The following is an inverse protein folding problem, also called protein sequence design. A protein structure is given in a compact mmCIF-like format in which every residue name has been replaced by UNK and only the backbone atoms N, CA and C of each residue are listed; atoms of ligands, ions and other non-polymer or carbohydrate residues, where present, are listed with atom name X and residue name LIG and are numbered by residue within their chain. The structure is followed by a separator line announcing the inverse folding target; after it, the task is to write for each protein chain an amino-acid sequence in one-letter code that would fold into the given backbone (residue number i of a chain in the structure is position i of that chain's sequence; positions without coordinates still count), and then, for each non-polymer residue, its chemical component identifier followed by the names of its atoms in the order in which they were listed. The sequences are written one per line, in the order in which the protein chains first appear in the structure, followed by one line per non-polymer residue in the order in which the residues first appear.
data_IF_936449680515
#
_entry.id   IF_936449680515
#
_cell.length_a   1.000
_cell.length_b   1.000
_cell.length_c   1.000
_cell.angle_alpha   90.00
_cell.angle_beta   90.00
_cell.angle_gamma   90.00
#
_symmetry.space_group_name_H-M   'P 1'
#
loop_
_entity.id
_entity.type
_entity.pdbx_description
1 polymer ?
#
# COMPACT_ATOMS: atom_id res chain seq x y z
N UNK A 1 -3.74 31.44 -16.22
CA UNK A 1 -2.92 30.21 -16.33
C UNK A 1 -2.07 29.66 -14.83
N UNK A 2 -1.61 30.18 -13.99
CA UNK A 2 -1.09 29.94 -12.38
C UNK A 2 -2.25 29.53 -11.57
N UNK A 3 -3.02 30.99 -11.70
CA UNK A 3 -4.27 30.45 -10.22
C UNK A 3 -4.97 29.28 -10.54
N UNK A 4 -5.25 29.14 -11.63
CA UNK A 4 -5.95 27.60 -12.51
C UNK A 4 -5.49 26.24 -11.46
N UNK A 5 -4.05 26.54 -12.16
CA UNK A 5 -3.14 25.12 -11.91
C UNK A 5 -3.29 24.89 -10.29
N UNK A 6 -2.74 26.15 -9.33
CA UNK A 6 -2.78 26.27 -8.29
C UNK A 6 -4.18 25.93 -7.52
N UNK A 7 -5.09 26.76 -7.92
CA UNK A 7 -6.60 25.96 -7.39
C UNK A 7 -6.83 24.61 -7.86
N UNK A 8 -6.22 24.19 -8.97
CA UNK A 8 -6.45 22.15 -9.08
C UNK A 8 -5.14 21.41 -7.85
N UNK A 9 -4.08 22.27 -7.94
CA UNK A 9 -3.03 21.38 -6.90
C UNK A 9 -3.74 21.69 -5.41
N UNK A 10 -4.31 22.50 -4.80
CA UNK A 10 -4.87 22.58 -3.86
C UNK A 10 -6.02 22.05 -3.43
N UNK A 11 -7.34 21.38 -4.52
CA UNK A 11 -8.30 20.29 -4.51
C UNK A 11 -7.98 19.42 -4.42
N UNK A 12 -6.64 18.73 -5.07
CA UNK A 12 -6.02 17.37 -4.82
C UNK A 12 -5.48 17.45 -3.42
N UNK A 13 -4.75 18.02 -2.68
CA UNK A 13 -4.41 18.53 -1.90
C UNK A 13 -5.23 18.21 -0.74
N UNK A 14 -6.16 18.47 -0.77
CA UNK A 14 -7.41 18.58 0.39
C UNK A 14 -7.93 17.29 0.03
N UNK A 15 -8.24 16.72 -1.35
CA UNK A 15 -8.80 15.28 -1.71
C UNK A 15 -8.05 14.02 -1.38
N UNK A 16 -6.69 14.18 -0.99
CA UNK A 16 -5.57 13.81 -0.53
C UNK A 16 -5.94 13.26 1.23
N UNK A 17 -5.48 14.63 1.37
CA UNK A 17 -5.94 14.90 2.91
C UNK A 17 -7.11 14.14 3.51
N UNK A 18 -8.24 14.37 2.87
CA UNK A 18 -9.49 13.86 3.36
C UNK A 18 -9.62 11.95 3.41
N UNK A 19 -8.75 11.79 1.79
CA UNK A 19 -8.58 10.37 1.83
C UNK A 19 -7.55 9.48 2.68
N UNK A 20 -6.61 10.26 2.81
CA UNK A 20 -5.85 9.78 4.23
C UNK A 20 -6.00 9.70 5.42
N UNK A 21 -6.51 10.73 6.03
CA UNK A 21 -7.51 10.46 6.99
C UNK A 21 -8.24 9.31 6.95
N UNK A 22 -9.06 8.97 5.95
CA UNK A 22 -10.00 8.06 6.25
C UNK A 22 -9.60 6.34 6.12
N UNK A 23 -8.07 6.75 5.59
CA UNK A 23 -8.01 5.22 5.17
C UNK A 23 -6.81 5.06 6.47
N UNK A 24 -6.20 6.20 6.93
CA UNK A 24 -4.80 6.04 7.88
C UNK A 24 -5.26 7.14 8.97
N UNK A 25 -5.01 6.35 10.23
CA UNK A 25 -4.93 7.47 11.42
C UNK A 25 -3.54 7.46 11.48
N UNK A 26 -3.72 9.51 11.20
CA UNK A 26 -1.69 9.72 10.92
C UNK A 26 -1.90 10.22 12.86
N UNK A 27 -2.24 9.95 13.87
CA UNK A 27 -2.19 9.91 14.93
C UNK A 27 -0.67 8.62 15.48
N UNK A 28 -2.02 7.96 15.04
CA UNK A 28 -1.25 6.37 15.24
C UNK A 28 -0.15 5.47 14.56
N UNK A 29 -0.09 6.12 13.07
CA UNK A 29 0.94 6.15 12.43
C UNK A 29 2.35 6.90 12.62
N UNK A 30 3.16 6.42 11.87
CA UNK A 30 4.83 6.51 11.61
C UNK A 30 4.36 7.97 10.58
N UNK A 31 4.81 9.28 11.33
CA UNK A 31 4.61 10.37 10.53
C UNK A 31 5.79 10.23 9.36
N UNK A 32 6.45 9.34 8.85
CA UNK A 32 7.44 9.90 7.63
C UNK A 32 6.55 8.75 6.24
N UNK A 33 5.73 7.65 7.26
CA UNK A 33 5.48 6.60 6.38
C UNK A 33 3.99 7.59 5.98
N UNK A 34 3.34 7.85 6.90
CA UNK A 34 2.07 8.95 6.26
C UNK A 34 2.66 10.03 5.22
N UNK A 35 3.69 10.66 5.47
CA UNK A 35 4.46 11.65 4.65
C UNK A 35 4.51 11.05 3.12
N UNK A 36 4.76 9.91 2.92
CA UNK A 36 5.57 9.17 1.79
C UNK A 36 4.24 8.89 1.04
N UNK A 37 3.45 8.17 1.85
CA UNK A 37 2.00 7.58 1.54
C UNK A 37 1.47 9.17 0.70
N UNK A 38 1.42 10.42 1.23
CA UNK A 38 0.56 11.44 0.96
C UNK A 38 1.78 12.04 -0.20
N UNK A 39 2.30 12.21 -0.74
CA UNK A 39 3.77 12.51 -1.65
C UNK A 39 3.14 11.87 -2.86
N UNK A 40 3.22 9.90 -2.49
CA UNK A 40 3.13 8.99 -3.85
C UNK A 40 1.74 9.00 -4.49
N UNK A 41 0.42 9.74 -3.22
CA UNK A 41 -0.85 10.02 -3.91
C UNK A 41 -0.52 11.35 -4.56
N UNK A 42 0.27 12.32 -3.82
CA UNK A 42 -0.39 13.76 -5.06
C UNK A 42 0.41 13.50 -5.87
N UNK A 43 1.53 12.75 -6.41
CA UNK A 43 2.23 12.49 -7.84
C UNK A 43 1.68 12.10 -8.79
N UNK A 44 0.86 10.63 -8.15
CA UNK A 44 0.03 9.96 -8.99
C UNK A 44 -0.80 10.46 -9.45
N UNK A 45 -1.89 11.15 -8.60
CA UNK A 45 -3.49 11.79 -9.05
C UNK A 45 -2.87 13.32 -9.63
N UNK A 46 -1.51 13.61 -9.73
CA UNK A 46 -1.56 15.08 -10.72
C UNK A 46 -1.40 14.62 -11.83
N UNK A 47 -0.91 13.07 -12.18
CA UNK A 47 -1.05 13.05 -13.62
C UNK A 47 -1.93 12.78 -14.53
N UNK A 48 -3.60 12.38 -14.14
CA UNK A 48 -4.70 12.68 -14.66
C UNK A 48 -5.28 14.23 -14.64
N UNK A 49 -4.99 14.89 -13.70
CA UNK A 49 -5.48 16.01 -14.13
C UNK A 49 -4.24 17.00 -14.52
N UNK A 50 -2.83 16.36 -14.92
CA UNK A 50 -2.07 17.44 -16.35
C UNK A 50 -2.05 17.01 -17.15
N UNK A 51 -2.74 15.62 -17.90
CA UNK A 51 -2.70 14.75 -19.07
C UNK A 51 -3.77 15.49 -19.93
N UNK A 52 -5.15 16.15 -19.46
CA UNK A 52 -6.44 17.05 -20.07
C UNK A 52 -5.72 18.52 -20.53
N UNK A 53 -4.45 18.93 -19.59
CA UNK A 53 -4.17 20.46 -19.11
C UNK A 53 -3.23 20.06 -21.05
N UNK A 54 -2.54 19.50 -20.77
CA UNK A 54 -1.15 19.18 -21.93
C UNK A 54 -2.23 18.50 -23.37
N UNK A 55 -3.61 18.17 -23.28
CA UNK A 55 -3.73 17.84 -24.57
C UNK A 55 -4.23 18.96 -25.34
N UNK A 56 -4.96 19.94 -24.36
CA UNK A 56 -5.92 21.07 -24.46
C UNK A 56 -5.09 21.80 -25.26
N UNK A 57 -4.04 22.35 -24.26
CA UNK A 57 -2.93 23.11 -25.04
C UNK A 57 -1.71 22.73 -25.94
N UNK A 58 -1.48 21.61 -26.19
CA UNK A 58 -0.85 20.88 -27.29
C UNK A 58 -1.76 21.30 -28.74
N UNK A 59 -3.40 21.03 -28.41
CA UNK A 59 -4.40 21.36 -29.74
C UNK A 59 -4.48 22.80 -30.06
N UNK A 60 -4.27 23.31 -28.70
CA UNK A 60 -4.12 24.83 -29.10
C UNK A 60 -2.88 26.10 -29.41
N UNK A 61 -1.60 25.08 -29.41
CA UNK A 61 -0.50 25.36 -30.48
C UNK A 61 -0.62 25.04 -31.52
N UNK A 62 -0.81 23.60 -32.13
CA UNK A 62 -0.86 22.81 -33.10
C UNK A 62 -2.03 24.28 -34.37
N UNK A 63 -3.12 24.62 -33.58
CA UNK A 63 -3.91 25.66 -34.22
C UNK A 63 -3.80 26.41 -34.88
N UNK A 64 -2.49 27.33 -33.65
CA UNK A 64 -1.70 28.27 -33.64
C UNK A 64 -0.57 27.84 -35.06
N UNK A 65 0.03 27.20 -35.22
CA UNK A 65 0.68 26.95 -36.15
C UNK A 65 0.40 26.30 -37.88
N UNK A 66 -1.01 26.25 -37.37
CA UNK A 66 -1.84 25.94 -38.74
C UNK A 66 -2.13 27.45 -39.75
N UNK A 67 -2.31 28.25 -39.01
CA UNK A 67 -2.40 29.49 -39.42
C UNK A 67 -4.10 29.74 -39.10
N UNK A 68 -4.99 29.30 -38.29
CA UNK A 68 -6.11 29.05 -38.72
C UNK A 68 -6.77 30.10 -37.90
N UNK A 69 -7.66 30.99 -38.41
CA UNK A 69 -8.12 32.07 -37.82
C UNK A 69 -9.35 31.81 -36.70
N UNK A 70 -9.39 30.81 -36.43
CA UNK A 70 -10.18 30.66 -34.71
C UNK A 70 -9.85 29.64 -34.23
N UNK A 71 -8.55 29.46 -33.42
CA UNK A 71 -8.43 29.14 -32.07
C UNK A 71 -8.40 29.50 -31.00
N UNK A 72 -9.86 29.13 -29.76
CA UNK A 72 -10.22 29.63 -29.02
C UNK A 72 -8.98 28.99 -27.71
N UNK A 73 -8.14 30.26 -27.06
CA UNK A 73 -7.62 29.68 -26.25
C UNK A 73 -8.37 29.20 -24.32
N UNK A 74 -7.61 27.94 -24.41
CA UNK A 74 -8.58 26.72 -23.46
C UNK A 74 -7.80 27.64 -21.83
N UNK A 75 -9.19 27.78 -20.98
CA UNK A 75 -8.99 27.94 -19.58
C UNK A 75 -7.79 27.75 -19.08
N UNK A 76 -7.71 26.83 -18.93
CA UNK A 76 -6.31 25.75 -18.56
C UNK A 76 -4.63 25.78 -19.47
N UNK A 77 -4.94 26.97 -20.29
CA UNK A 77 -3.72 26.56 -21.18
C UNK A 77 -2.27 26.79 -20.56
N UNK A 78 -1.28 26.25 -21.03
CA UNK A 78 -0.11 26.16 -19.94
C UNK A 78 0.78 26.01 -21.36
N UNK A 79 2.00 26.94 -21.02
CA UNK A 79 3.13 27.05 -22.09
C UNK A 79 3.83 25.70 -22.51
N UNK A 80 4.17 25.03 -23.39
CA UNK A 80 5.07 23.87 -23.39
C UNK A 80 6.02 23.76 -22.62
N UNK A 81 6.66 24.80 -22.59
CA UNK A 81 8.48 25.20 -21.10
C UNK A 81 8.10 24.83 -20.26
N UNK A 82 6.76 24.99 -19.57
CA UNK A 82 6.00 24.85 -18.27
C UNK A 82 5.58 23.37 -18.17
N UNK A 83 5.17 22.64 -19.37
CA UNK A 83 4.32 21.66 -19.40
C UNK A 83 5.43 20.36 -19.11
N UNK A 84 6.78 20.90 -20.01
CA UNK A 84 7.76 19.98 -19.60
C UNK A 84 8.78 19.86 -18.87
N UNK A 85 9.22 21.00 -18.24
CA UNK A 85 9.44 20.82 -16.20
C UNK A 85 8.26 20.41 -15.56
N UNK A 86 7.13 20.28 -15.77
CA UNK A 86 6.19 19.61 -15.04
C UNK A 86 6.24 18.43 -15.03
N UNK A 87 6.30 18.04 -16.26
CA UNK A 87 6.25 16.33 -16.68
C UNK A 87 7.67 15.51 -16.69
N UNK A 88 9.01 16.42 -16.93
CA UNK A 88 10.14 16.22 -15.94
C UNK A 88 10.19 15.88 -14.33
N UNK A 89 9.61 16.73 -13.34
CA UNK A 89 9.07 16.74 -12.35
C UNK A 89 8.47 15.45 -11.63
N UNK A 90 7.22 15.25 -12.35
CA UNK A 90 6.51 14.24 -12.13
C UNK A 90 7.22 13.04 -12.46
N UNK A 91 7.76 12.71 -13.69
CA UNK A 91 8.55 11.51 -14.30
C UNK A 91 9.70 11.09 -12.92
N UNK A 92 10.64 12.01 -12.77
CA UNK A 92 11.93 11.70 -11.78
C UNK A 92 10.92 11.30 -10.97
N UNK A 93 10.49 12.33 -9.95
CA UNK A 93 9.94 12.19 -8.50
C UNK A 93 9.00 11.19 -7.98
N UNK A 94 8.10 10.57 -9.20
CA UNK A 94 7.44 8.98 -9.43
C UNK A 94 8.41 7.84 -9.41
N UNK A 95 9.37 8.02 -9.91
CA UNK A 95 10.59 6.92 -10.50
C UNK A 95 11.20 6.79 -9.14
N UNK A 96 11.70 7.44 -8.84
CA UNK A 96 12.59 7.81 -7.47
C UNK A 96 11.80 7.69 -6.56
N UNK A 97 10.70 7.59 -5.65
CA UNK A 97 9.36 7.60 -5.23
C UNK A 97 9.58 5.70 -5.09
N UNK A 98 8.73 5.24 -6.46
CA UNK A 98 8.38 4.12 -6.97
C UNK A 98 9.77 3.12 -6.90
N UNK A 99 10.65 3.88 -7.48
CA UNK A 99 11.85 2.33 -7.37
C UNK A 99 12.50 2.39 -5.94
N UNK A 100 12.62 3.51 -5.44
CA UNK A 100 13.66 3.88 -4.43
C UNK A 100 12.82 3.50 -3.07
N UNK A 101 11.91 4.71 -2.74
CA UNK A 101 11.57 5.15 -1.33
C UNK A 101 10.69 4.21 -0.69
N UNK A 102 9.65 4.25 -1.56
CA UNK A 102 8.29 3.15 -1.00
C UNK A 102 9.04 2.33 -0.83
N UNK A 103 9.31 1.21 -2.12
CA UNK A 103 10.20 0.02 -1.28
C UNK A 103 11.37 -0.41 -0.03
N UNK A 104 11.62 0.87 0.17
CA UNK A 104 12.77 0.79 1.26
C UNK A 104 11.80 1.30 2.51
N UNK A 105 10.95 1.87 2.28
CA UNK A 105 9.97 2.10 3.26
C UNK A 105 9.28 1.00 3.70
N UNK A 106 8.88 0.33 2.91
CA UNK A 106 7.87 -1.12 3.10
C UNK A 106 8.89 -2.12 4.01
N UNK A 107 10.04 -2.97 3.73
CA UNK A 107 11.31 -3.24 3.88
C UNK A 107 11.70 -2.74 5.02
N UNK A 108 11.59 -1.31 5.78
CA UNK A 108 11.76 -1.17 6.82
C UNK A 108 10.50 -1.07 8.01
N UNK A 109 9.58 -0.95 7.35
CA UNK A 109 8.57 -0.73 8.44
C UNK A 109 8.17 -2.67 8.67
N UNK A 110 8.47 -3.51 8.03
CA UNK A 110 8.37 -4.88 7.78
C UNK A 110 9.81 -5.35 9.28
N UNK A 111 10.63 -4.72 8.98
CA UNK A 111 11.68 -5.33 9.06
C UNK A 111 11.64 -5.13 10.72
N UNK A 112 12.09 -6.35 11.78
CA UNK A 112 11.71 -6.48 13.16
C UNK A 112 13.00 -6.29 14.38
N UNK A 113 13.92 -5.25 13.19
CA UNK A 113 15.51 -4.90 14.16
C UNK A 113 15.09 -3.73 15.21
N UNK A 114 15.77 -4.32 16.71
CA UNK A 114 15.59 -3.68 17.14
C UNK A 114 16.17 -2.12 17.29
N UNK A 115 17.48 -1.85 16.65
CA UNK A 115 18.06 -0.85 16.23
C UNK A 115 17.59 -0.07 14.67
N UNK A 116 17.70 1.58 14.84
CA UNK A 116 17.48 2.03 13.48
C UNK A 116 18.41 1.48 12.41
N UNK A 117 19.59 1.45 12.90
CA UNK A 117 20.84 1.10 11.92
C UNK A 117 20.90 -0.16 10.99
N UNK A 118 20.23 -0.95 12.28
CA UNK A 118 20.23 -2.46 11.56
C UNK A 118 19.11 -2.79 11.03
N UNK A 119 17.91 -2.37 11.40
CA UNK A 119 16.47 -1.83 10.05
C UNK A 119 16.92 -1.60 8.83
N UNK A 120 17.84 -0.19 8.94
CA UNK A 120 18.24 0.29 7.20
C UNK A 120 18.70 -0.83 6.76
N UNK A 121 20.02 -1.35 7.29
CA UNK A 121 20.96 -2.75 6.97
C UNK A 121 19.86 -3.48 6.56
N UNK A 122 19.47 -3.81 7.06
CA UNK A 122 18.27 -4.79 6.32
C UNK A 122 17.33 -4.47 5.47
N UNK A 123 16.71 -3.45 5.39
CA UNK A 123 15.95 -3.00 4.70
C UNK A 123 16.40 -2.64 3.33
N UNK A 124 17.58 -2.00 3.13
CA UNK A 124 18.75 -1.57 2.23
C UNK A 124 19.02 -3.33 1.15
N UNK A 125 19.81 -4.56 2.34
CA UNK A 125 19.97 -5.69 1.85
C UNK A 125 18.97 -6.31 1.19
N UNK A 126 17.50 -6.86 2.07
CA UNK A 126 16.38 -6.75 1.49
C UNK A 126 15.85 -6.53 -0.60
N UNK A 127 16.06 -5.03 -0.41
CA UNK A 127 15.89 -4.28 -1.68
C UNK A 127 17.10 -4.74 -2.56
N UNK A 128 18.08 -4.46 -1.97
CA UNK A 128 19.73 -4.36 -3.12
C UNK A 128 19.04 -6.17 -3.72
N UNK A 129 19.01 -6.93 -3.06
CA UNK A 129 18.58 -8.56 -3.54
C UNK A 129 18.19 -8.83 -4.83
N UNK A 130 16.73 -7.93 -4.73
CA UNK A 130 15.41 -7.99 -4.89
C UNK A 130 15.78 -7.01 -6.30
N UNK A 131 16.66 -6.55 -6.03
CA UNK A 131 16.87 -5.55 -7.81
C UNK A 131 17.88 -6.24 -8.64
N UNK A 132 18.87 -7.15 -7.45
CA UNK A 132 19.93 -8.06 -8.37
C UNK A 132 19.22 -9.12 -8.98
N UNK A 133 18.33 -9.57 -8.36
CA UNK A 133 17.97 -10.93 -8.89
C UNK A 133 17.09 -10.61 -10.27
N UNK A 134 16.24 -8.87 -10.52
CA UNK A 134 15.20 -8.74 -10.92
C UNK A 134 16.25 -8.28 -12.19
N UNK A 135 17.48 -7.49 -11.55
CA UNK A 135 18.34 -6.92 -12.95
C UNK A 135 18.93 -8.13 -13.73
N UNK A 136 19.05 -9.24 -13.07
CA UNK A 136 19.95 -10.53 -13.43
C UNK A 136 18.95 -11.24 -14.45
N UNK A 137 18.09 -11.67 -14.24
CA UNK A 137 16.97 -12.08 -15.12
C UNK A 137 17.08 -10.92 -16.23
N UNK A 138 16.23 -9.71 -16.28
CA UNK A 138 16.55 -8.73 -17.03
C UNK A 138 17.21 -8.53 -18.06
N UNK A 139 18.01 -8.90 -17.41
CA UNK A 139 20.09 -9.13 -17.76
C UNK A 139 19.95 -10.72 -18.72
N UNK A 140 19.54 -10.85 -18.49
CA UNK A 140 19.47 -12.62 -19.30
C UNK A 140 18.62 -12.35 -20.57
N UNK A 141 17.66 -11.95 -20.49
CA UNK A 141 16.46 -11.65 -21.25
C UNK A 141 17.10 -10.61 -22.09
N UNK A 142 17.90 -9.49 -22.08
CA UNK A 142 18.85 -8.58 -22.95
C UNK A 142 19.57 -9.27 -23.80
N UNK A 143 20.40 -9.93 -23.09
CA UNK A 143 21.90 -10.65 -23.84
C UNK A 143 20.87 -11.34 -24.62
N UNK A 144 20.05 -12.72 -24.71
CA UNK A 144 19.43 -13.39 -25.12
C UNK A 144 18.97 -13.02 -26.65
N UNK A 145 18.14 -11.67 -26.26
CA UNK A 145 17.10 -10.37 -27.45
C UNK A 145 18.79 -10.38 -28.59
N UNK A 146 20.06 -9.58 -27.88
CA UNK A 146 21.03 -9.02 -28.55
C UNK A 146 21.26 -9.74 -30.05
N UNK A 147 21.66 -11.36 -29.12
CA UNK A 147 22.03 -12.59 -29.73
C UNK A 147 21.08 -13.02 -31.19
N UNK A 148 19.74 -12.84 -30.49
CA UNK A 148 18.78 -12.76 -31.87
C UNK A 148 18.80 -11.97 -33.16
N UNK A 149 18.86 -10.99 -32.39
CA UNK A 149 18.72 -9.73 -33.55
C UNK A 149 19.83 -8.71 -33.70
N UNK A 150 21.08 -8.96 -34.34
CA UNK A 150 22.04 -8.06 -34.75
C UNK A 150 21.90 -6.57 -34.97
N UNK A 151 20.96 -6.26 -35.05
CA UNK A 151 20.35 -4.96 -35.40
C UNK A 151 19.04 -4.56 -34.67
N UNK A 152 18.52 -5.14 -33.68
CA UNK A 152 17.22 -4.76 -33.03
C UNK A 152 17.32 -3.66 -32.45
N UNK A 153 16.61 -2.56 -32.59
CA UNK A 153 16.49 -1.24 -31.66
C UNK A 153 16.14 -2.11 -30.22
N UNK A 154 16.93 -2.26 -29.12
CA UNK A 154 16.83 -2.33 -27.61
C UNK A 154 16.02 -1.01 -27.15
N UNK A 155 16.31 -0.05 -27.20
CA UNK A 155 15.37 0.96 -27.02
C UNK A 155 14.22 1.06 -27.19
N UNK A 156 13.21 0.64 -28.25
CA UNK A 156 12.17 0.56 -28.72
C UNK A 156 11.52 -0.44 -27.76
N UNK A 157 12.42 -1.77 -28.00
CA UNK A 157 11.87 -2.53 -26.95
C UNK A 157 11.37 -2.54 -25.89
N UNK A 158 12.36 -1.53 -25.06
CA UNK A 158 12.32 -1.38 -23.71
C UNK A 158 10.94 -0.21 -23.44
N UNK A 159 10.98 0.50 -24.16
CA UNK A 159 9.44 1.16 -24.43
C UNK A 159 8.36 0.70 -24.47
N UNK A 160 8.44 -0.70 -25.59
CA UNK A 160 7.26 -1.40 -25.38
C UNK A 160 6.99 -1.94 -24.65
N UNK A 161 8.02 -2.41 -23.86
CA UNK A 161 7.67 -3.63 -22.95
C UNK A 161 7.17 -2.92 -21.47
N UNK A 162 7.94 -1.88 -21.38
CA UNK A 162 7.30 -0.58 -20.15
C UNK A 162 5.76 -0.15 -19.95
N UNK A 163 5.54 0.09 -21.32
CA UNK A 163 4.29 0.39 -21.66
C UNK A 163 3.40 -0.95 -21.73
N UNK A 164 3.78 -2.11 -22.17
CA UNK A 164 3.14 -3.29 -22.19
C UNK A 164 2.84 -3.68 -20.55
N UNK A 165 4.03 -3.47 -19.42
CA UNK A 165 3.80 -3.64 -18.19
C UNK A 165 2.68 -2.48 -17.61
N UNK A 166 2.96 -1.87 -18.24
CA UNK A 166 1.60 -0.53 -17.44
C UNK A 166 -0.18 -0.54 -18.61
N UNK A 167 0.00 -0.90 -19.27
CA UNK A 167 -1.26 -1.47 -19.81
C UNK A 167 -1.76 -2.93 -18.95
N UNK A 168 -1.00 -4.05 -18.93
CA UNK A 168 -1.05 -5.22 -18.20
C UNK A 168 -1.83 -4.56 -16.65
N UNK A 169 -1.27 -3.88 -16.04
CA UNK A 169 -1.74 -3.48 -14.68
C UNK A 169 -2.79 -2.74 -14.85
N UNK A 170 -3.16 -1.94 -15.94
CA UNK A 170 -4.48 -0.74 -16.02
C UNK A 170 -5.12 -2.19 -16.06
N UNK A 171 -5.25 -2.88 -17.09
CA UNK A 171 -6.29 -3.92 -17.11
C UNK A 171 -6.73 -4.87 -16.25
N UNK A 172 -5.86 -5.49 -15.17
CA UNK A 172 -5.76 -6.09 -13.96
C UNK A 172 -6.72 -5.31 -12.81
N UNK A 173 -6.12 -4.11 -12.79
CA UNK A 173 -6.57 -2.90 -11.85
C UNK A 173 -8.09 -2.51 -12.20
N UNK A 174 -8.31 -2.31 -13.82
CA UNK A 174 -9.36 -1.49 -14.12
C UNK A 174 -10.41 -2.41 -14.05
N UNK A 175 -10.42 -3.56 -14.02
CA UNK A 175 -11.28 -4.73 -14.26
C UNK A 175 -12.09 -5.02 -13.22
N UNK A 176 -11.29 -4.63 -12.20
CA UNK A 176 -12.04 -5.09 -10.61
C UNK A 176 -13.00 -3.87 -9.86
N UNK A 177 -11.90 -2.55 -10.75
CA UNK A 177 -13.11 -1.02 -10.49
C UNK A 177 -13.96 -1.21 -11.11
N UNK A 178 -14.55 -1.61 -12.39
CA UNK A 178 -15.17 -1.41 -13.31
C UNK A 178 -16.84 -2.30 -12.58
N UNK A 179 -16.36 -3.48 -12.69
CA UNK A 179 -17.21 -4.52 -11.68
C UNK A 179 -17.38 -4.54 -10.52
N UNK A 180 -16.72 -4.87 -9.78
CA UNK A 180 -16.82 -5.11 -8.41
C UNK A 180 -17.58 -4.02 -7.87
N UNK A 181 -17.10 -2.85 -7.84
CA UNK A 181 -17.44 -1.12 -7.10
C UNK A 181 -19.08 -1.35 -7.33
N UNK A 182 -19.72 -1.30 -8.84
CA UNK A 182 -21.33 -1.02 -9.36
C UNK A 182 -21.82 -2.41 -8.79
N UNK A 183 -21.36 -3.61 -8.71
CA UNK A 183 -22.02 -4.53 -8.13
C UNK A 183 -22.18 -4.96 -6.68
N UNK A 184 -20.99 -4.20 -5.90
CA UNK A 184 -21.39 -4.02 -4.51
C UNK A 184 -22.31 -3.04 -4.53
N UNK A 185 -22.59 -2.35 -5.41
CA UNK A 185 -23.28 -0.88 -5.35
C UNK A 185 -24.74 -1.28 -4.96
N UNK A 186 -24.87 -2.49 -5.97
CA UNK A 186 -26.45 -2.99 -6.71
C UNK A 186 -26.84 -3.67 -5.39
N UNK A 187 -25.45 -4.60 -5.20
CA UNK A 187 -26.04 -5.39 -3.83
C UNK A 187 -26.73 -5.41 -2.75
N UNK A 188 -26.44 -4.15 -2.19
CA UNK A 188 -26.69 -3.18 -1.29
C UNK A 188 -27.82 -2.59 -1.73
N UNK A 189 -28.41 -2.68 -2.64
CA UNK A 189 -30.15 -1.74 -2.66
C UNK A 189 -31.19 -3.29 -2.11
N UNK A 190 -30.68 -4.52 -2.04
CA UNK A 190 -31.51 -5.68 -2.22
C UNK A 190 -31.50 -5.67 -0.62
N UNK A 191 -32.20 -5.45 0.09
CA UNK A 191 -32.55 -5.92 2.00
C UNK A 191 -31.90 -7.31 2.38
N UNK A 192 -32.49 -8.25 1.88
CA UNK A 192 -32.22 -10.05 1.96
C UNK A 192 -31.09 -10.26 1.98
N UNK A 193 -30.38 -10.25 0.67
CA UNK A 193 -29.11 -10.23 -0.14
C UNK A 193 -28.10 -9.48 0.54
N UNK A 194 -27.96 -8.46 0.96
CA UNK A 194 -27.12 -7.66 1.53
C UNK A 194 -27.00 -8.26 3.22
N UNK A 195 -28.43 -8.79 4.14
CA UNK A 195 -27.87 -9.23 5.23
C UNK A 195 -27.77 -10.43 5.04
N UNK A 196 -27.42 -11.22 4.31
CA UNK A 196 -26.63 -13.04 4.23
C UNK A 196 -26.15 -12.70 3.67
N UNK A 197 -25.34 -11.42 2.82
CA UNK A 197 -23.58 -11.21 2.71
C UNK A 197 -23.11 -11.22 3.69
N UNK A 198 -23.41 -10.06 4.46
CA UNK A 198 -23.21 -9.63 6.15
C UNK A 198 -22.85 -10.56 6.50
N UNK A 199 -23.92 -11.55 6.84
CA UNK A 199 -23.73 -12.75 7.91
C UNK A 199 -22.43 -13.63 7.35
N UNK A 200 -22.24 -14.05 6.07
CA UNK A 200 -21.76 -15.16 5.20
C UNK A 200 -20.02 -13.77 5.45
N UNK A 201 -19.80 -12.29 4.98
CA UNK A 201 -18.81 -11.79 5.77
C UNK A 201 -18.16 -11.97 6.89
N UNK A 202 -19.47 -12.16 8.02
CA UNK A 202 -19.15 -12.12 8.96
C UNK A 202 -18.73 -13.12 9.73
N UNK A 203 -18.96 -14.58 8.83
CA UNK A 203 -18.40 -15.80 9.27
C UNK A 203 -17.08 -16.03 8.72
N UNK A 204 -16.92 -15.52 7.83
CA UNK A 204 -15.55 -15.59 7.39
C UNK A 204 -14.50 -14.85 8.12
N UNK A 205 -14.90 -13.87 8.67
CA UNK A 205 -14.05 -12.54 9.76
C UNK A 205 -14.05 -13.23 10.88
N UNK A 206 -14.66 -14.05 11.20
CA UNK A 206 -14.56 -15.04 12.73
C UNK A 206 -13.24 -16.31 11.87
N UNK A 207 -13.72 -16.91 11.07
CA UNK A 207 -12.65 -17.92 10.74
C UNK A 207 -11.53 -17.71 10.46
N UNK A 208 -10.90 -16.31 9.79
CA UNK A 208 -10.00 -15.47 9.50
C UNK A 208 -9.62 -15.15 10.84
N UNK A 209 -9.98 -14.65 11.68
CA UNK A 209 -9.27 -14.23 13.02
C UNK A 209 -9.00 -15.59 14.02
N UNK A 210 -10.01 -16.50 14.04
CA UNK A 210 -9.48 -17.55 14.73
C UNK A 210 -8.34 -18.14 13.90
N UNK A 211 -8.05 -18.48 13.02
CA UNK A 211 -6.69 -18.97 12.12
C UNK A 211 -5.47 -18.42 12.97
N UNK A 212 -5.58 -16.68 12.46
CA UNK A 212 -4.24 -15.89 13.13
C UNK A 212 -4.17 -15.94 14.44
N UNK A 213 -5.15 -16.37 15.37
CA UNK A 213 -5.59 -16.20 17.00
C UNK A 213 -4.35 -17.69 16.88
N UNK A 214 -4.50 -18.16 16.46
CA UNK A 214 -3.58 -19.96 16.10
C UNK A 214 -2.28 -19.47 16.13
N UNK A 215 -1.75 -18.45 14.98
CA UNK A 215 -0.43 -18.56 14.53
C UNK A 215 0.19 -17.65 15.80
N UNK A 216 -0.74 -16.49 16.32
CA UNK A 216 -0.15 -15.52 17.08
C UNK A 216 -0.05 -16.56 18.78
N UNK A 217 -0.92 -17.65 18.59
CA UNK A 217 -1.01 -18.21 20.43
C UNK A 217 0.63 -18.97 20.05
N UNK A 218 0.94 -19.91 18.56
CA UNK A 218 2.49 -20.17 18.37
C UNK A 218 3.93 -19.42 19.02
N UNK A 219 3.82 -18.29 17.78
CA UNK A 219 4.71 -17.09 18.31
C UNK A 219 4.64 -16.64 19.95
N UNK A 220 3.77 -16.59 20.59
CA UNK A 220 3.74 -16.54 21.89
C UNK A 220 4.82 -18.14 22.99
N UNK A 221 4.35 -18.79 22.34
CA UNK A 221 5.33 -20.15 22.84
C UNK A 221 6.40 -20.02 22.91
N UNK A 222 7.10 -19.74 21.58
CA UNK A 222 8.29 -19.49 20.32
C UNK A 222 9.33 -17.64 21.99
N UNK A 223 8.30 -16.72 22.00
CA UNK A 223 8.55 -16.09 23.00
C UNK A 223 9.26 -16.34 24.59
N UNK A 224 8.16 -17.23 25.01
CA UNK A 224 8.06 -17.86 26.18
C UNK A 224 10.05 -18.64 26.45
N UNK A 225 9.71 -19.42 25.54
CA UNK A 225 11.20 -19.97 24.95
C UNK A 225 12.32 -19.07 25.49
N UNK A 226 12.25 -18.12 24.31
CA UNK A 226 13.37 -17.12 24.17
C UNK A 226 13.90 -16.46 25.45
N UNK A 227 12.70 -16.02 26.34
CA UNK A 227 12.73 -15.60 27.89
C UNK A 227 13.14 -16.81 28.68
N UNK A 228 13.16 -17.81 28.68
CA UNK A 228 13.73 -18.85 29.33
C UNK A 228 15.35 -18.80 29.10
N UNK A 229 15.42 -18.85 27.80
CA UNK A 229 16.93 -19.19 27.42
C UNK A 229 17.79 -17.94 27.54
N UNK A 230 17.42 -17.00 27.26
CA UNK A 230 17.88 -15.54 27.47
C UNK A 230 17.97 -15.46 28.80
N UNK A 231 19.23 -15.06 29.64
CA UNK A 231 18.85 -14.89 30.94
C UNK A 231 18.89 -13.77 31.39
N UNK A 232 18.59 -12.75 32.55
CA UNK A 232 18.25 -11.38 33.35
C UNK A 232 19.83 -10.70 32.72
N UNK A 233 20.72 -11.03 32.61
CA UNK A 233 22.58 -10.32 32.07
C UNK A 233 22.63 -10.36 31.30
N UNK A 234 21.85 -10.84 30.20
CA UNK A 234 22.00 -10.62 29.04
C UNK A 234 22.04 -9.45 28.22
N UNK A 235 23.58 -8.73 27.20
CA UNK A 235 22.86 -7.70 26.60
C UNK A 235 21.49 -7.71 25.71
N UNK A 236 21.19 -8.84 24.75
CA UNK A 236 19.95 -8.95 24.00
C UNK A 236 18.74 -9.22 25.11
N UNK A 237 18.77 -9.30 26.15
CA UNK A 237 17.71 -9.39 27.13
C UNK A 237 16.66 -8.27 26.85
N UNK A 238 16.94 -6.99 26.62
CA UNK A 238 16.37 -6.10 26.29
C UNK A 238 15.17 -6.34 24.97
N UNK A 239 15.72 -7.15 24.26
CA UNK A 239 14.83 -6.92 22.95
C UNK A 239 14.06 -8.24 23.01
N UNK A 240 13.63 -9.24 24.22
CA UNK A 240 13.33 -9.92 24.77
C UNK A 240 11.96 -9.33 25.14
N UNK A 241 12.40 -8.72 25.69
CA UNK A 241 11.19 -7.68 26.76
C UNK A 241 10.41 -6.75 26.11
N UNK A 242 11.39 -6.21 25.04
CA UNK A 242 10.22 -5.82 23.66
C UNK A 242 9.26 -6.39 23.10
N UNK A 243 9.73 -7.39 22.97
CA UNK A 243 8.58 -8.22 22.04
C UNK A 243 7.65 -8.66 23.40
N UNK A 244 8.00 -9.22 24.27
CA UNK A 244 6.61 -9.59 25.48
C UNK A 244 5.98 -8.22 25.57
N UNK A 245 6.18 -6.80 25.78
CA UNK A 245 5.17 -5.68 26.05
C UNK A 245 4.13 -5.32 25.20
N UNK A 246 4.74 -6.21 23.94
CA UNK A 246 3.62 -6.48 22.74
C UNK A 246 2.69 -7.07 22.87
N UNK A 247 2.63 -8.14 23.91
CA UNK A 247 1.70 -9.20 24.18
C UNK A 247 0.66 -8.72 25.34
N UNK A 248 -0.36 -9.25 25.14
CA UNK A 248 -1.40 -8.95 26.44
C UNK A 248 -0.44 -9.95 27.67
N UNK A 249 -0.46 -9.59 28.78
CA UNK A 249 0.33 -10.38 29.88
C UNK A 249 -0.58 -11.19 30.06
N UNK A 250 -2.11 -11.44 30.08
CA UNK A 250 -3.04 -12.47 30.54
C UNK A 250 -2.56 -13.80 29.77
N UNK A 251 -1.99 -13.61 28.02
CA UNK A 251 -2.26 -14.41 26.92
C UNK A 251 -0.94 -14.82 27.40
N UNK A 252 0.23 -14.05 27.45
CA UNK A 252 1.58 -14.37 28.03
C UNK A 252 1.38 -15.27 28.99
N UNK A 253 1.31 -15.65 30.32
CA UNK A 253 1.05 -15.99 31.51
C UNK A 253 0.41 -17.57 31.15
N UNK A 254 -0.64 -17.45 30.55
CA UNK A 254 -1.54 -19.41 30.32
C UNK A 254 -0.78 -19.82 29.04
N UNK A 255 0.67 -19.35 28.48
CA UNK A 255 1.10 -19.91 27.33
C UNK A 255 2.35 -21.20 27.68
N UNK A 256 2.11 -22.40 27.20
CA UNK A 256 3.06 -23.38 27.26
C UNK A 256 4.91 -22.87 26.20
N UNK A 257 5.79 -22.60 27.15
CA UNK A 257 7.26 -22.96 26.16
C UNK A 257 7.42 -23.71 25.19
N UNK A 258 7.84 -23.40 23.97
CA UNK A 258 8.04 -23.97 22.93
C UNK A 258 8.96 -24.87 22.97
N UNK A 259 9.37 -26.38 22.35
CA UNK A 259 10.55 -27.24 22.79
C UNK A 259 11.72 -26.67 22.76
N UNK A 260 12.11 -25.91 21.87
CA UNK A 260 13.58 -25.49 21.06
C UNK A 260 13.83 -23.89 20.35
N UNK A 261 14.34 -23.32 20.89
CA UNK A 261 14.60 -21.82 20.32
C UNK A 261 16.23 -21.59 20.40
N UNK A 262 16.72 -21.00 18.86
CA UNK A 262 17.95 -20.68 18.70
C UNK A 262 18.09 -19.36 19.04
N UNK A 263 19.20 -19.29 20.44
CA UNK A 263 19.61 -18.13 20.65
C UNK A 263 20.17 -17.48 19.86
N UNK A 264 19.30 -16.22 18.83
CA UNK A 264 20.01 -15.78 17.48
C UNK A 264 19.49 -13.74 17.73
N UNK A 265 20.61 -13.19 17.74
CA UNK A 265 19.62 -11.89 17.48
C UNK A 265 18.99 -11.71 16.01
N UNK A 266 19.60 -12.30 14.99
CA UNK A 266 18.38 -12.62 13.69
C UNK A 266 16.96 -12.74 14.16
N UNK A 267 17.09 -13.99 14.75
CA UNK A 267 15.95 -15.42 15.46
C UNK A 267 15.32 -14.40 16.02
N UNK A 268 15.79 -13.74 16.69
CA UNK A 268 14.63 -12.34 17.72
C UNK A 268 14.36 -11.49 17.07
N UNK A 269 14.53 -11.05 16.22
CA UNK A 269 14.26 -9.92 15.39
C UNK A 269 13.25 -10.33 14.31
N UNK A 270 13.39 -11.76 13.61
CA UNK A 270 12.40 -12.16 13.00
C UNK A 270 11.24 -12.54 13.79
N UNK A 271 11.57 -12.98 14.80
CA UNK A 271 10.59 -13.39 15.57
C UNK A 271 9.55 -11.88 16.40
N UNK A 272 10.50 -10.99 16.33
CA UNK A 272 9.58 -9.63 16.92
C UNK A 272 9.16 -8.65 15.41
N UNK A 273 9.65 -9.17 14.43
CA UNK A 273 8.65 -8.73 13.31
C UNK A 273 7.02 -9.66 13.19
N UNK A 274 7.71 -10.89 12.70
CA UNK A 274 6.27 -11.82 13.06
C UNK A 274 5.71 -11.15 14.10
N UNK A 275 5.52 -11.71 15.27
CA UNK A 275 4.85 -11.05 16.71
C UNK A 275 4.12 -9.73 16.32
N UNK A 276 5.01 -8.89 15.58
CA UNK A 276 4.38 -7.41 15.52
C UNK A 276 3.05 -7.48 14.21
N UNK A 277 3.81 -8.11 13.30
CA UNK A 277 2.96 -8.00 12.27
C UNK A 277 1.43 -8.93 12.91
N UNK A 278 0.98 -10.40 13.54
CA UNK A 278 0.53 -10.71 13.76
C UNK A 278 -0.21 -9.89 14.54
N UNK A 279 -0.32 -9.85 15.76
CA UNK A 279 -0.38 -8.60 16.78
C UNK A 279 -1.33 -7.79 16.01
N UNK A 280 -0.69 -7.06 15.09
CA UNK A 280 -1.70 -6.11 14.12
C UNK A 280 -2.39 -6.54 13.42
N UNK A 281 -2.68 -7.44 12.50
CA UNK A 281 -3.47 -8.15 11.78
C UNK A 281 -4.49 -9.15 12.64
N UNK A 282 -4.51 -9.60 14.08
CA UNK A 282 -5.53 -10.18 14.38
C UNK A 282 -6.16 -8.39 15.14
N UNK A 283 -5.63 -7.72 15.90
CA UNK A 283 -6.68 -6.35 15.70
C UNK A 283 -7.39 -5.84 15.08
N UNK A 284 -6.67 -5.67 13.89
CA UNK A 284 -7.34 -5.35 12.82
C UNK A 284 -8.31 -6.00 12.20
N UNK A 285 -8.62 -7.05 12.17
CA UNK A 285 -9.49 -8.67 12.06
C UNK A 285 -10.66 -8.39 13.14
N UNK A 286 -10.31 -7.80 14.43
CA UNK A 286 -11.15 -7.82 15.35
C UNK A 286 -11.71 -6.39 14.92
N UNK A 287 -11.73 -5.33 14.87
CA UNK A 287 -12.21 -3.56 14.55
C UNK A 287 -13.16 -4.51 14.13
N UNK A 288 -12.45 -4.97 12.34
CA UNK A 288 -13.45 -5.36 11.11
C UNK A 288 -14.56 -5.71 11.71
N UNK A 289 -14.54 -6.91 12.27
CA UNK A 289 -15.27 -7.99 12.83
C UNK A 289 -16.11 -7.06 13.50
N UNK A 290 -15.99 -6.26 14.39
CA UNK A 290 -16.76 -5.49 15.19
C UNK A 290 -17.90 -4.71 14.98
N UNK A 291 -16.82 -3.62 13.73
CA UNK A 291 -17.96 -3.13 13.09
C UNK A 291 -18.78 -3.35 11.73
N UNK A 292 -18.48 -4.76 11.65
CA UNK A 292 -19.94 -5.48 10.81
C UNK A 292 -20.62 -5.68 11.57
N UNK A 293 -20.54 -6.68 12.84
CA UNK A 293 -21.72 -6.61 13.64
C UNK A 293 -22.29 -5.30 14.19
N UNK A 294 -21.84 -4.27 14.34
CA UNK A 294 -22.49 -2.83 14.77
C UNK A 294 -23.65 -2.63 13.54
N UNK A 295 -22.88 -2.45 12.34
CA UNK A 295 -23.43 -2.48 11.41
C UNK A 295 -24.58 -3.57 11.20
N UNK A 296 -24.48 -4.58 10.79
CA UNK A 296 -25.64 -5.42 10.76
C UNK A 296 -26.78 -5.45 12.07
N UNK A 297 -26.54 -5.15 13.18
CA UNK A 297 -27.68 -4.92 14.38
C UNK A 297 -28.29 -3.66 14.38
N UNK A 298 -27.21 -2.16 13.47
CA UNK A 298 -28.15 -1.11 13.47
C UNK A 298 -28.92 -1.41 11.87
N UNK A 299 -28.65 -1.79 11.12
CA UNK A 299 -29.07 -2.05 9.98
C UNK A 299 -30.48 -2.72 10.46
N UNK A 300 -30.50 -4.36 10.99
CA UNK A 300 -31.97 -5.00 11.61
C UNK A 300 -33.03 -4.33 12.30
N UNK A 301 -31.99 -3.06 13.34
CA UNK A 301 -33.15 -2.80 14.29
C UNK A 301 -33.70 -1.47 13.13
N UNK A 302 -32.97 -0.81 11.84
CA UNK A 302 -33.62 0.10 11.11
C UNK A 302 -34.78 -0.30 10.21
N UNK A 303 -34.68 -1.89 9.89
CA UNK A 303 -35.39 -3.00 9.53
C UNK A 303 -36.75 -2.77 10.24
N UNK A 304 -36.70 -3.61 11.64
CA UNK A 304 -37.65 -3.42 12.09
C UNK A 304 -38.36 -2.31 12.93
N UNK A 305 -37.97 -0.96 12.83
CA UNK A 305 -38.60 0.10 13.20
C UNK A 305 -39.29 0.21 11.48
N UNK A 306 -38.39 0.32 10.71
CA UNK A 306 -39.50 0.48 9.61
C UNK A 306 -40.91 -0.31 9.12
N UNK A 307 -40.92 -1.55 9.56
CA UNK A 307 -41.56 -2.54 9.70
C UNK A 307 -42.63 -2.19 10.75
N UNK A 308 -42.74 -1.86 11.37
CA UNK A 308 -43.62 -1.69 13.03
C UNK A 308 -44.38 -0.52 12.30
N UNK A 309 -43.75 0.77 11.49
CA UNK A 309 -44.76 1.62 11.04
C UNK A 309 -45.76 1.25 9.90
N UNK A 310 -45.62 0.24 9.62
CA UNK A 310 -46.82 -0.08 8.35
C UNK A 310 -47.67 -1.36 8.58
#
# INVERSE_FOLDING_TARGET
MWAVLLFMFIILFVAISIALNQFTNPLKTRWYVTLFVFIGWGLSFSIPLLLPIDISSSLYDKCLESGSNICDEPFTYVDHKTLVILWNCLYWFTTLLCWTAIPFLQSYCSAGDFHIIERVKSSLRENIIFYLVVGFVCGIFLVMFLIWNENGDWYGIAIAASNAWGLMMVIGMMGYGIVAVPMRLVKNISTQHHLNSLYERIYDLVEEHEEEELVLSELITIVKKADKVIPINDPIRRCVVTIIDKIEPTRYELTEPARDFLKSYENLAELHANVTSQVLKVKQLFYTLHSYINYSFNYLYRIFFTNLWK
#
